data_IF_106312904920
#
_entry.id   IF_106312904920
#
_cell.length_a   1.000
_cell.length_b   1.000
_cell.length_c   1.000
_cell.angle_alpha   90.00
_cell.angle_beta   90.00
_cell.angle_gamma   90.00
#
_symmetry.space_group_name_H-M   'P 1'
#
loop_
_entity.id
_entity.type
_entity.pdbx_description
1 polymer ?
#
# COMPACT_ATOMS: atom_id res chain seq x y z
N UNK A 1 -16.82 1.59 -5.65
CA UNK A 1 -15.65 1.08 -4.49
C UNK A 1 -16.89 0.80 -3.42
N UNK A 2 -17.88 1.16 -3.27
CA UNK A 2 -18.40 0.53 -1.86
C UNK A 2 -17.69 0.79 -0.56
N UNK A 3 -17.40 1.76 -0.18
CA UNK A 3 -16.64 2.87 0.78
C UNK A 3 -17.50 3.11 1.78
N UNK A 4 -17.94 2.15 2.54
CA UNK A 4 -18.59 2.11 4.03
C UNK A 4 -18.28 2.66 5.40
N UNK A 5 -17.26 2.97 5.14
CA UNK A 5 -16.54 3.55 6.21
C UNK A 5 -15.31 4.55 5.93
N UNK A 6 -14.98 5.34 7.04
CA UNK A 6 -13.69 6.01 6.86
C UNK A 6 -12.33 5.81 8.22
N UNK A 7 -10.71 6.04 8.03
CA UNK A 7 -10.48 6.30 6.60
C UNK A 7 -10.58 4.30 6.16
N UNK A 8 -10.95 4.03 4.72
CA UNK A 8 -10.60 3.16 4.09
C UNK A 8 -9.33 3.15 2.13
N UNK A 9 -8.49 2.71 2.79
CA UNK A 9 -7.17 2.85 1.81
C UNK A 9 -7.54 1.72 0.95
N UNK A 10 -7.35 2.46 -0.95
CA UNK A 10 -7.74 1.35 -1.77
C UNK A 10 -6.56 1.99 -2.63
N UNK A 11 -5.32 0.81 -3.39
CA UNK A 11 -4.48 0.67 -4.18
C UNK A 11 -4.91 0.79 -5.64
N UNK A 12 -4.04 1.35 -6.60
CA UNK A 12 -4.45 1.48 -8.03
C UNK A 12 -3.59 1.23 -8.98
N UNK A 13 -2.91 0.07 -9.06
CA UNK A 13 -2.07 -0.24 -10.05
C UNK A 13 -2.30 0.39 -11.34
N UNK A 14 -0.90 -0.10 -12.34
CA UNK A 14 -1.12 0.61 -13.40
C UNK A 14 -2.09 -0.54 -14.60
N UNK A 15 -1.78 -1.29 -14.71
CA UNK A 15 -2.71 -2.15 -14.47
C UNK A 15 -4.02 -2.49 -14.74
N UNK A 16 -4.76 -2.22 -13.09
CA UNK A 16 -5.94 -2.66 -12.34
C UNK A 16 -6.35 -1.03 -12.16
N UNK A 17 -7.29 -0.68 -12.98
CA UNK A 17 -8.28 0.56 -12.36
C UNK A 17 -9.54 0.27 -11.68
N UNK A 18 -9.60 -1.08 -11.44
CA UNK A 18 -10.81 -1.64 -10.50
C UNK A 18 -10.03 -1.25 -9.21
N UNK A 19 -9.06 -1.09 -9.11
CA UNK A 19 -7.83 -1.26 -7.73
C UNK A 19 -8.31 -2.21 -6.62
N UNK A 20 -7.40 -2.23 -5.20
CA UNK A 20 -7.08 -3.32 -4.75
C UNK A 20 -7.64 -2.90 -3.38
N UNK A 21 -8.60 -3.56 -2.43
CA UNK A 21 -8.23 -3.04 -1.07
C UNK A 21 -7.00 -3.32 0.13
N UNK A 22 -6.89 -2.47 0.77
CA UNK A 22 -6.02 -2.65 1.69
C UNK A 22 -6.53 -3.15 2.87
N UNK A 23 -6.83 -4.34 3.35
CA UNK A 23 -7.24 -5.13 4.42
C UNK A 23 -5.43 -5.33 5.08
N UNK A 24 -4.35 -4.55 5.15
CA UNK A 24 -3.00 -4.64 6.19
C UNK A 24 -3.66 -3.86 7.54
N UNK A 25 -2.37 -4.27 8.58
CA UNK A 25 -2.57 -2.97 9.83
C UNK A 25 -2.89 -2.08 9.70
N UNK A 26 -3.15 -1.17 10.89
CA UNK A 26 -3.12 0.16 10.90
C UNK A 26 -1.96 0.81 10.97
N UNK A 27 -1.03 -0.01 11.11
CA UNK A 27 0.10 0.44 11.84
C UNK A 27 1.55 1.15 10.25
N UNK A 28 2.47 2.05 9.99
CA UNK A 28 2.91 2.27 9.36
C UNK A 28 3.94 1.70 8.57
N UNK A 29 4.60 0.26 9.55
CA UNK A 29 5.47 -0.75 8.97
C UNK A 29 4.34 -1.59 8.37
N UNK A 30 3.57 -1.90 8.28
CA UNK A 30 2.75 -3.13 7.50
C UNK A 30 2.27 -1.92 6.43
N UNK A 31 2.13 -1.20 6.30
CA UNK A 31 1.90 0.03 5.06
C UNK A 31 2.55 0.07 3.75
N UNK A 32 3.94 0.32 4.82
CA UNK A 32 5.15 0.11 3.73
C UNK A 32 5.58 -0.70 2.90
N UNK A 33 5.48 -2.06 3.79
CA UNK A 33 5.34 -3.38 3.43
C UNK A 33 3.95 -3.98 2.17
N UNK A 34 2.99 -3.44 2.71
CA UNK A 34 2.36 -3.53 1.27
C UNK A 34 2.61 -2.67 0.09
N UNK A 35 3.18 -1.22 0.42
CA UNK A 35 3.60 -0.16 -0.73
C UNK A 35 5.01 -1.20 -1.73
N UNK A 36 5.44 -1.82 -1.01
CA UNK A 36 7.20 -2.32 -0.96
C UNK A 36 6.40 -3.33 -2.14
N UNK A 37 5.71 -4.37 -1.25
CA UNK A 37 4.84 -5.70 -2.24
C UNK A 37 4.55 -5.31 -3.62
N UNK A 38 3.25 -3.99 -3.34
CA UNK A 38 3.08 -3.55 -4.58
C UNK A 38 3.68 -2.65 -5.94
N UNK A 39 4.57 -2.54 -5.26
CA UNK A 39 5.50 -1.45 -6.42
C UNK A 39 6.65 -1.89 -7.04
N UNK A 40 7.05 -3.42 -5.98
CA UNK A 40 8.75 -3.92 -6.18
C UNK A 40 9.53 -2.87 -5.99
N UNK A 41 9.28 -2.01 -4.59
CA UNK A 41 10.43 -1.50 -4.29
C UNK A 41 10.85 -2.18 -2.90
N UNK A 42 11.98 -1.29 -2.21
CA UNK A 42 12.68 -1.78 -0.53
C UNK A 42 12.71 -0.84 -0.17
N UNK A 43 11.85 0.18 0.77
CA UNK A 43 11.65 1.46 1.11
C UNK A 43 11.78 0.82 2.75
N UNK A 44 12.54 1.64 3.95
CA UNK A 44 11.90 1.74 5.32
C UNK A 44 10.94 2.75 5.85
N UNK A 45 10.13 2.90 6.75
CA UNK A 45 9.43 3.54 7.27
C UNK A 45 9.55 5.22 7.78
N UNK A 46 10.59 5.40 7.28
CA UNK A 46 11.33 6.87 6.83
C UNK A 46 11.42 7.54 5.47
N UNK A 47 11.02 6.45 4.66
CA UNK A 47 10.85 6.59 2.93
C UNK A 47 12.44 6.26 2.22
N UNK A 48 13.62 5.91 3.27
CA UNK A 48 14.77 5.60 2.51
C UNK A 48 14.88 4.26 1.98
N UNK A 49 15.55 4.13 0.77
CA UNK A 49 15.91 2.78 0.00
C UNK A 49 16.98 2.01 0.76
N UNK A 50 16.26 0.88 0.71
CA UNK A 50 16.98 -0.34 1.88
C UNK A 50 17.93 -1.54 1.03
N UNK A 51 17.31 -1.49 -0.49
CA UNK A 51 17.68 -2.13 -1.07
C UNK A 51 18.26 -1.46 -2.67
N UNK A 52 19.17 -1.93 -3.27
CA UNK A 52 19.11 -1.70 -5.08
C UNK A 52 18.74 -3.00 -5.20
#
# INVERSE_FOLDING_TARGET
YGISGFPTLKFFPKDNKAGEDYDGGRDLDDFVTFINGKAGTSRDSKGHLTSQ
#
